data_IF_171126764687
#
_entry.id   IF_171126764687
#
_cell.length_a   1.000
_cell.length_b   1.000
_cell.length_c   1.000
_cell.angle_alpha   90.00
_cell.angle_beta   90.00
_cell.angle_gamma   90.00
#
_symmetry.space_group_name_H-M   'P 1'
#
loop_
_entity.id
_entity.type
_entity.pdbx_description
1 polymer ?
2 water ?
#
# COMPACT_ATOMS: atom_id res chain seq x y z
N UNK A 1 15.34 -8.98 2.85
CA UNK A 1 14.24 -9.79 3.44
C UNK A 1 12.95 -9.03 3.21
N UNK A 2 11.89 -9.73 2.89
CA UNK A 2 10.57 -9.08 2.76
C UNK A 2 10.11 -8.57 4.16
N UNK A 3 10.28 -9.37 5.21
CA UNK A 3 9.90 -9.06 6.61
C UNK A 3 10.59 -7.78 7.06
N UNK A 4 11.88 -7.70 6.84
CA UNK A 4 12.60 -6.46 7.11
C UNK A 4 12.06 -5.24 6.43
N UNK A 5 11.71 -5.25 5.16
CA UNK A 5 11.23 -4.11 4.40
C UNK A 5 10.08 -3.40 5.14
N UNK A 6 9.13 -4.23 5.46
CA UNK A 6 7.91 -3.99 6.19
C UNK A 6 8.21 -3.50 7.62
N UNK A 7 8.93 -4.28 8.42
CA UNK A 7 9.19 -3.96 9.85
C UNK A 7 10.05 -2.76 10.03
N UNK A 8 11.23 -2.82 9.45
CA UNK A 8 12.23 -1.78 9.48
C UNK A 8 12.13 -0.63 8.51
N UNK A 9 11.89 -0.90 7.24
CA UNK A 9 11.93 0.18 6.20
C UNK A 9 10.65 0.92 6.07
N UNK A 10 9.57 0.34 6.57
CA UNK A 10 8.27 1.03 6.52
C UNK A 10 7.77 1.48 7.89
N UNK A 11 7.38 0.53 8.69
CA UNK A 11 6.82 0.69 10.03
C UNK A 11 7.90 1.33 10.92
N UNK A 12 9.07 0.72 10.89
CA UNK A 12 10.19 1.22 11.64
C UNK A 12 10.52 2.67 11.53
N UNK A 13 10.09 3.35 10.50
CA UNK A 13 10.37 4.75 10.20
C UNK A 13 9.43 5.74 10.86
N UNK A 14 8.30 5.21 11.22
CA UNK A 14 7.20 5.92 11.83
C UNK A 14 6.35 6.77 10.96
N UNK A 15 6.47 6.65 9.66
CA UNK A 15 5.71 7.45 8.67
C UNK A 15 4.50 6.62 8.23
N UNK A 16 4.58 5.37 8.70
CA UNK A 16 3.52 4.37 8.38
C UNK A 16 3.27 3.54 9.62
N UNK A 17 2.06 3.19 9.91
CA UNK A 17 1.62 2.44 11.06
C UNK A 17 1.62 0.95 10.84
N UNK A 18 1.08 0.50 9.72
CA UNK A 18 0.95 -0.89 9.30
C UNK A 18 1.38 -0.95 7.80
N UNK A 19 2.12 -1.96 7.46
CA UNK A 19 2.60 -2.10 6.02
C UNK A 19 2.60 -3.54 5.59
N UNK A 20 2.35 -3.75 4.32
CA UNK A 20 2.39 -5.12 3.74
C UNK A 20 3.08 -4.98 2.36
N UNK A 21 3.58 -6.11 1.88
CA UNK A 21 4.20 -6.18 0.56
C UNK A 21 3.52 -7.33 -0.19
N UNK A 22 2.87 -6.93 -1.28
CA UNK A 22 2.20 -7.98 -2.08
C UNK A 22 2.85 -8.30 -3.44
N UNK A 23 2.37 -9.41 -3.95
CA UNK A 23 2.65 -9.97 -5.26
C UNK A 23 1.50 -9.45 -6.18
N UNK A 24 1.80 -9.43 -7.48
CA UNK A 24 0.86 -8.98 -8.52
C UNK A 24 -0.27 -9.96 -8.64
N UNK A 25 -0.16 -11.11 -7.99
CA UNK A 25 -1.32 -12.04 -7.98
C UNK A 25 -2.24 -11.70 -6.78
N UNK A 26 -1.81 -10.69 -6.01
CA UNK A 26 -2.52 -10.25 -4.81
C UNK A 26 -2.22 -11.00 -3.51
N UNK A 27 -1.32 -11.93 -3.48
CA UNK A 27 -0.89 -12.70 -2.32
C UNK A 27 0.17 -11.90 -1.59
N UNK A 28 0.10 -11.95 -0.25
CA UNK A 28 1.01 -11.19 0.62
C UNK A 28 2.37 -11.85 0.65
N UNK A 29 3.41 -11.00 0.67
CA UNK A 29 4.80 -11.53 0.71
C UNK A 29 5.30 -11.45 2.15
N UNK A 30 4.92 -10.35 2.79
CA UNK A 30 5.25 -10.04 4.18
C UNK A 30 4.28 -8.96 4.68
N UNK A 31 3.99 -9.07 6.01
CA UNK A 31 3.04 -8.09 6.62
C UNK A 31 3.44 -7.64 8.01
N UNK A 32 3.05 -6.43 8.44
CA UNK A 32 3.34 -5.97 9.83
C UNK A 32 2.41 -6.74 10.78
N UNK A 33 2.95 -7.16 11.90
CA UNK A 33 2.20 -8.00 12.90
C UNK A 33 0.80 -7.46 13.07
N UNK A 34 -0.24 -8.27 12.93
CA UNK A 34 -1.60 -7.77 13.04
C UNK A 34 -2.19 -7.08 11.86
N UNK A 35 -1.45 -6.73 10.81
CA UNK A 35 -2.05 -6.11 9.59
C UNK A 35 -2.42 -7.23 8.60
N UNK A 36 -3.66 -7.32 8.14
CA UNK A 36 -4.06 -8.35 7.21
C UNK A 36 -4.83 -7.93 5.96
N UNK A 37 -4.16 -8.00 4.84
CA UNK A 37 -4.72 -7.71 3.50
C UNK A 37 -5.16 -9.10 2.97
N UNK A 38 -6.46 -9.24 2.75
CA UNK A 38 -6.86 -10.61 2.29
C UNK A 38 -6.53 -10.76 0.82
N UNK A 39 -6.58 -12.03 0.41
CA UNK A 39 -6.32 -12.39 -0.99
C UNK A 39 -7.23 -11.54 -1.88
N UNK A 40 -8.49 -11.75 -1.52
CA UNK A 40 -9.60 -11.06 -2.14
C UNK A 40 -9.32 -9.56 -2.20
N UNK A 41 -8.93 -8.96 -1.09
CA UNK A 41 -8.63 -7.54 -1.03
C UNK A 41 -7.41 -7.20 -1.91
N UNK A 42 -6.46 -8.09 -1.83
CA UNK A 42 -5.19 -8.07 -2.55
C UNK A 42 -5.36 -8.14 -4.06
N UNK A 43 -6.19 -9.09 -4.51
CA UNK A 43 -6.45 -9.27 -5.96
C UNK A 43 -7.21 -8.05 -6.51
N UNK A 44 -8.03 -7.46 -5.65
CA UNK A 44 -8.72 -6.24 -6.10
C UNK A 44 -7.75 -5.08 -6.34
N UNK A 45 -6.79 -4.87 -5.49
CA UNK A 45 -5.81 -3.79 -5.53
C UNK A 45 -5.04 -3.90 -6.86
N UNK A 46 -4.45 -5.09 -6.94
CA UNK A 46 -3.61 -5.40 -8.14
C UNK A 46 -4.37 -5.02 -9.40
N UNK A 47 -5.56 -5.58 -9.53
CA UNK A 47 -6.48 -5.40 -10.61
C UNK A 47 -6.69 -3.94 -10.98
N UNK A 48 -6.85 -3.14 -9.95
CA UNK A 48 -7.09 -1.69 -10.11
C UNK A 48 -5.86 -1.00 -10.69
N UNK A 49 -4.69 -1.60 -10.47
CA UNK A 49 -3.48 -0.94 -11.05
C UNK A 49 -3.66 -0.98 -12.60
N UNK A 50 -4.28 -2.05 -13.04
CA UNK A 50 -4.62 -2.23 -14.50
C UNK A 50 -5.82 -1.38 -14.87
N UNK A 51 -6.97 -1.62 -14.28
CA UNK A 51 -8.18 -0.78 -14.61
C UNK A 51 -8.72 -0.29 -13.26
N UNK A 52 -8.65 0.96 -12.99
CA UNK A 52 -9.11 1.60 -11.78
C UNK A 52 -10.58 2.07 -11.90
N UNK A 53 -11.37 1.45 -12.77
CA UNK A 53 -12.79 1.83 -12.94
C UNK A 53 -13.57 1.58 -11.64
N UNK A 54 -13.57 0.29 -11.30
CA UNK A 54 -14.22 -0.18 -10.08
C UNK A 54 -13.93 0.80 -8.92
N UNK A 55 -12.73 0.73 -8.43
CA UNK A 55 -12.12 1.45 -7.34
C UNK A 55 -12.29 2.93 -7.33
N UNK A 56 -12.21 3.60 -8.46
CA UNK A 56 -12.35 5.07 -8.52
C UNK A 56 -13.73 5.48 -8.03
N UNK A 57 -14.74 4.70 -8.42
CA UNK A 57 -16.10 5.03 -8.01
C UNK A 57 -16.52 4.39 -6.71
N UNK A 58 -16.11 3.19 -6.35
CA UNK A 58 -16.53 2.50 -5.15
C UNK A 58 -15.60 2.50 -3.98
N UNK A 59 -14.39 2.94 -4.04
CA UNK A 59 -13.40 2.91 -2.96
C UNK A 59 -12.87 1.47 -2.88
N UNK A 60 -12.05 1.16 -1.88
CA UNK A 60 -11.49 -0.20 -1.70
C UNK A 60 -11.32 -0.55 -0.23
N UNK A 61 -11.18 -1.82 0.01
CA UNK A 61 -10.98 -2.44 1.29
C UNK A 61 -9.58 -2.98 1.58
N UNK A 62 -9.05 -2.55 2.69
CA UNK A 62 -7.76 -3.09 3.19
C UNK A 62 -8.00 -3.40 4.70
N UNK A 63 -7.87 -4.67 5.05
CA UNK A 63 -7.99 -5.19 6.39
C UNK A 63 -9.10 -4.51 7.18
N UNK A 64 -10.34 -4.62 6.72
CA UNK A 64 -11.45 -4.01 7.45
C UNK A 64 -11.71 -2.54 7.33
N UNK A 65 -10.84 -1.76 6.69
CA UNK A 65 -11.14 -0.35 6.53
C UNK A 65 -11.53 -0.08 5.08
N UNK A 66 -12.62 0.58 4.88
CA UNK A 66 -13.00 0.96 3.51
C UNK A 66 -12.54 2.40 3.30
N UNK A 67 -11.62 2.54 2.34
CA UNK A 67 -11.10 3.84 1.96
C UNK A 67 -11.72 4.32 0.66
N UNK A 68 -11.73 5.61 0.50
CA UNK A 68 -12.23 6.19 -0.76
C UNK A 68 -10.94 6.58 -1.48
N UNK A 69 -10.97 6.42 -2.81
CA UNK A 69 -9.86 6.71 -3.68
C UNK A 69 -9.59 8.19 -3.94
N UNK A 70 -8.42 8.61 -3.50
CA UNK A 70 -7.96 9.98 -3.68
C UNK A 70 -7.26 10.12 -5.07
N UNK A 71 -6.40 9.19 -5.39
CA UNK A 71 -5.57 9.06 -6.60
C UNK A 71 -5.39 7.63 -7.11
N UNK A 72 -5.53 7.31 -8.39
CA UNK A 72 -5.37 6.00 -9.03
C UNK A 72 -4.83 6.12 -10.49
N UNK A 73 -3.67 5.54 -10.62
CA UNK A 73 -2.87 5.45 -11.86
C UNK A 73 -2.21 4.07 -11.92
N UNK A 74 -1.25 3.95 -12.77
CA UNK A 74 -0.49 2.71 -13.06
C UNK A 74 0.59 2.44 -12.03
N UNK A 75 0.91 3.54 -11.31
CA UNK A 75 1.93 3.34 -10.27
C UNK A 75 1.41 3.53 -8.85
N UNK A 76 0.49 4.45 -8.64
CA UNK A 76 0.00 4.81 -7.32
C UNK A 76 -1.48 4.91 -7.10
N UNK A 77 -1.96 4.21 -6.08
CA UNK A 77 -3.33 4.30 -5.61
C UNK A 77 -3.33 4.77 -4.13
N UNK A 78 -3.96 5.90 -3.92
CA UNK A 78 -4.08 6.50 -2.58
C UNK A 78 -5.57 6.42 -2.10
N UNK A 79 -5.65 6.01 -0.83
CA UNK A 79 -6.91 5.86 -0.09
C UNK A 79 -6.93 6.80 1.12
N UNK A 80 -8.14 7.24 1.41
CA UNK A 80 -8.32 8.17 2.55
C UNK A 80 -9.61 7.74 3.26
N UNK A 81 -9.48 7.71 4.54
CA UNK A 81 -10.58 7.38 5.51
C UNK A 81 -10.32 8.43 6.63
N UNK A 82 -11.07 9.53 6.47
CA UNK A 82 -10.95 10.67 7.38
C UNK A 82 -9.49 11.14 7.37
N UNK A 83 -8.91 11.20 8.54
CA UNK A 83 -7.57 11.66 8.79
C UNK A 83 -6.55 10.53 8.65
N UNK A 84 -7.10 9.42 8.24
CA UNK A 84 -6.33 8.23 7.96
C UNK A 84 -6.30 7.97 6.45
N UNK A 85 -5.42 7.05 6.09
CA UNK A 85 -5.34 6.73 4.65
C UNK A 85 -4.32 5.65 4.46
N UNK A 86 -4.12 5.33 3.20
CA UNK A 86 -3.17 4.28 2.74
C UNK A 86 -2.61 4.72 1.37
N UNK A 87 -1.32 4.41 1.29
CA UNK A 87 -0.52 4.71 0.11
C UNK A 87 -0.04 3.34 -0.46
N UNK A 88 -0.52 3.08 -1.70
CA UNK A 88 -0.10 1.83 -2.39
C UNK A 88 0.69 2.28 -3.63
N UNK A 89 1.81 1.62 -3.74
CA UNK A 89 2.74 1.89 -4.88
C UNK A 89 3.11 0.56 -5.51
N UNK A 90 2.71 0.44 -6.80
CA UNK A 90 3.04 -0.78 -7.56
C UNK A 90 4.44 -0.65 -8.16
N UNK A 91 5.21 -1.66 -7.92
CA UNK A 91 6.57 -1.75 -8.47
C UNK A 91 6.54 -2.63 -9.73
N UNK A 92 7.66 -3.12 -10.14
CA UNK A 92 7.73 -4.03 -11.32
C UNK A 92 7.09 -5.36 -11.04
N UNK A 93 7.38 -5.92 -9.85
CA UNK A 93 6.84 -7.24 -9.47
C UNK A 93 5.99 -7.33 -8.20
N UNK A 94 5.81 -6.22 -7.50
CA UNK A 94 5.14 -6.21 -6.19
C UNK A 94 4.37 -4.94 -5.96
N UNK A 95 3.61 -5.03 -4.86
CA UNK A 95 2.82 -3.85 -4.43
C UNK A 95 3.10 -3.56 -2.93
N UNK A 96 3.44 -2.31 -2.73
CA UNK A 96 3.72 -1.76 -1.40
C UNK A 96 2.42 -1.12 -0.86
N UNK A 97 2.14 -1.48 0.40
CA UNK A 97 0.98 -0.90 1.11
C UNK A 97 1.48 -0.27 2.44
N UNK A 98 1.28 1.00 2.55
CA UNK A 98 1.66 1.79 3.73
C UNK A 98 0.43 2.52 4.30
N UNK A 99 -0.13 1.92 5.37
CA UNK A 99 -1.32 2.53 6.04
C UNK A 99 -0.91 3.61 7.05
N UNK A 100 -1.57 4.76 7.13
CA UNK A 100 -1.17 5.76 8.17
C UNK A 100 -2.37 6.20 9.02
N UNK A 101 -2.11 6.74 10.22
CA UNK A 101 -3.20 7.23 11.10
C UNK A 101 -3.12 8.76 11.20
N UNK A 102 -4.09 9.27 11.92
CA UNK A 102 -4.26 10.71 12.14
C UNK A 102 -3.09 11.32 12.85
N UNK A 103 -2.17 10.51 13.33
CA UNK A 103 -0.98 11.04 14.05
C UNK A 103 0.19 11.21 13.10
N UNK A 104 -0.04 10.89 11.83
CA UNK A 104 0.99 10.98 10.80
C UNK A 104 0.60 11.98 9.70
N UNK A 105 1.63 12.66 9.29
CA UNK A 105 1.56 13.63 8.18
C UNK A 105 1.44 12.74 6.93
N UNK A 106 0.38 12.95 6.19
CA UNK A 106 0.06 12.21 4.96
C UNK A 106 1.14 12.35 3.90
N UNK A 107 1.65 13.56 3.76
CA UNK A 107 2.70 13.99 2.87
C UNK A 107 3.93 13.11 3.15
N UNK A 108 4.20 12.88 4.44
CA UNK A 108 5.31 12.05 4.85
C UNK A 108 5.15 10.57 4.59
N UNK A 109 3.99 10.01 4.82
CA UNK A 109 3.73 8.60 4.56
C UNK A 109 3.94 8.28 3.06
N UNK A 110 3.43 9.17 2.18
CA UNK A 110 3.48 9.05 0.73
C UNK A 110 4.93 9.09 0.24
N UNK A 111 5.65 10.09 0.70
CA UNK A 111 7.06 10.29 0.34
C UNK A 111 7.83 9.07 0.81
N UNK A 112 7.57 8.50 1.98
CA UNK A 112 8.33 7.30 2.39
C UNK A 112 8.01 6.06 1.54
N UNK A 113 6.77 5.72 1.24
CA UNK A 113 6.40 4.53 0.46
C UNK A 113 6.90 4.64 -1.00
N UNK A 114 6.67 5.76 -1.62
CA UNK A 114 7.08 6.17 -2.94
C UNK A 114 8.59 6.09 -3.10
N UNK A 115 9.37 6.51 -2.12
CA UNK A 115 10.83 6.40 -2.16
C UNK A 115 11.29 4.96 -1.98
N UNK A 116 10.64 4.14 -1.17
CA UNK A 116 11.04 2.74 -0.96
C UNK A 116 10.71 1.96 -2.28
N UNK A 117 9.69 2.41 -2.97
CA UNK A 117 9.27 1.79 -4.25
C UNK A 117 10.43 2.03 -5.27
N UNK A 118 10.84 3.27 -5.38
CA UNK A 118 11.95 3.70 -6.21
C UNK A 118 13.20 2.88 -5.92
N UNK A 119 13.51 2.71 -4.64
CA UNK A 119 14.71 1.92 -4.28
C UNK A 119 14.55 0.46 -4.65
N UNK A 120 13.34 -0.08 -4.50
CA UNK A 120 13.05 -1.46 -4.77
C UNK A 120 13.05 -1.79 -6.28
N UNK A 121 12.55 -0.90 -7.07
CA UNK A 121 12.57 -1.04 -8.56
C UNK A 121 14.03 -1.20 -9.02
N UNK A 122 14.84 -0.23 -8.66
CA UNK A 122 16.27 -0.16 -8.84
C UNK A 122 16.94 -1.46 -8.40
N UNK A 123 16.37 -2.29 -7.59
CA UNK A 123 16.99 -3.55 -7.16
C UNK A 123 16.48 -4.64 -8.10
N UNK A 124 15.47 -4.34 -8.88
CA UNK A 124 14.95 -5.47 -9.73
C UNK A 124 13.62 -6.01 -9.22
N UNK A 125 12.99 -5.30 -8.29
CA UNK A 125 11.72 -5.73 -7.67
C UNK A 125 10.57 -4.88 -8.18
#
# INVERSE_FOLDING_TARGET
SWQTYVDTNLVGTGAVTQAAILGLDGNTWATSAGFAVTPAQGTTLAGAFNNADAIRAGGFDLAGVHYVTLRADDRSIYGKKGSSGVITVKTSKAILVGVYNEKIQPGTAANVVEKLADYLIGQGF
#
